data_IF_240130543403
#
_entry.id   IF_240130543403
#
_cell.length_a   1.000
_cell.length_b   1.000
_cell.length_c   1.000
_cell.angle_alpha   90.00
_cell.angle_beta   90.00
_cell.angle_gamma   90.00
#
_symmetry.space_group_name_H-M   'P 1'
#
loop_
_entity.id
_entity.type
_entity.pdbx_description
1 polymer ?
#
# COMPACT_ATOMS: atom_id res chain seq x y z
N UNK A 1 3.74 7.40 -21.44
CA UNK A 1 3.69 6.19 -20.85
C UNK A 1 4.39 6.31 -19.79
N UNK A 2 4.69 5.20 -18.78
CA UNK A 2 4.97 5.12 -17.35
C UNK A 2 3.97 6.09 -16.33
N UNK A 3 3.18 5.97 -15.64
CA UNK A 3 2.67 4.86 -15.21
C UNK A 3 3.53 4.64 -13.81
N UNK A 4 3.17 5.93 -12.74
CA UNK A 4 3.47 6.07 -11.34
C UNK A 4 1.69 6.17 -10.62
N UNK A 5 1.18 4.81 -10.79
CA UNK A 5 0.33 5.01 -9.34
C UNK A 5 0.76 4.00 -8.56
N UNK A 6 1.99 3.76 -8.03
CA UNK A 6 2.52 3.32 -6.80
C UNK A 6 1.90 4.38 -6.04
N UNK A 7 1.17 4.14 -5.03
CA UNK A 7 1.29 4.83 -3.74
C UNK A 7 2.21 5.26 -2.41
N UNK A 8 3.30 4.27 -3.16
CA UNK A 8 4.34 3.95 -2.20
C UNK A 8 5.99 4.52 -3.28
N UNK A 9 6.56 5.23 -2.61
CA UNK A 9 7.74 5.39 -3.42
C UNK A 9 8.85 4.28 -3.55
N UNK A 10 9.32 3.90 -4.46
CA UNK A 10 10.39 3.36 -4.59
C UNK A 10 11.69 3.48 -3.94
N UNK A 11 12.25 2.88 -3.36
CA UNK A 11 13.25 3.12 -2.82
C UNK A 11 14.30 1.86 -2.43
N UNK A 12 15.22 1.55 -2.40
CA UNK A 12 16.40 0.35 -2.97
C UNK A 12 15.95 -0.20 -3.47
N UNK A 13 15.61 -0.18 -4.86
CA UNK A 13 14.88 -0.66 -5.75
C UNK A 13 14.08 -1.49 -5.24
N UNK A 14 13.26 -1.00 -4.47
CA UNK A 14 11.77 -1.77 -3.52
C UNK A 14 10.89 -0.96 -3.74
N UNK A 15 9.63 -1.63 -4.15
CA UNK A 15 8.39 -0.94 -3.91
C UNK A 15 7.24 -1.16 -2.49
N UNK A 16 6.56 -1.84 -2.91
CA UNK A 16 5.80 -2.44 -1.87
C UNK A 16 6.11 -3.81 -1.27
N UNK A 17 6.58 -3.90 0.00
CA UNK A 17 6.74 -5.12 0.67
C UNK A 17 6.19 -5.65 1.07
N UNK A 18 5.19 -5.69 1.58
CA UNK A 18 4.36 -6.47 2.18
C UNK A 18 2.43 -5.78 1.92
N UNK A 19 1.74 -6.53 2.23
CA UNK A 19 0.23 -6.54 1.65
C UNK A 19 -0.62 -7.06 3.19
N UNK A 20 -1.36 -6.73 3.83
CA UNK A 20 -2.27 -8.02 4.33
C UNK A 20 -3.77 -7.17 4.31
N UNK A 21 -4.27 -8.33 4.49
CA UNK A 21 -5.39 -8.00 4.69
C UNK A 21 -6.84 -8.21 5.63
N UNK A 22 -7.83 -7.44 6.63
CA UNK A 22 -8.09 -8.23 7.71
C UNK A 22 -9.60 -9.36 7.35
N UNK A 23 -9.72 -9.83 8.20
CA UNK A 23 -10.07 -11.33 8.10
C UNK A 23 -11.47 -10.95 7.35
N UNK A 24 -11.92 -10.08 8.60
CA UNK A 24 -13.51 -9.78 8.16
C UNK A 24 -14.14 -8.80 7.84
N UNK A 25 -13.86 -7.38 8.09
CA UNK A 25 -13.77 -5.96 7.45
C UNK A 25 -12.90 -6.24 6.43
N UNK A 26 -13.68 -5.11 5.30
CA UNK A 26 -13.40 -4.88 4.24
C UNK A 26 -11.82 -4.01 4.02
N UNK A 27 -10.99 -4.23 4.66
CA UNK A 27 -9.89 -3.51 4.73
C UNK A 27 -8.26 -4.12 3.90
N UNK A 28 -7.36 -3.32 3.76
CA UNK A 28 -6.42 -3.80 2.76
C UNK A 28 -5.36 -2.55 3.59
N UNK A 29 -4.09 -3.23 4.01
CA UNK A 29 -2.67 -2.26 3.96
C UNK A 29 -1.38 -2.42 3.42
N UNK A 30 -1.03 -1.96 2.81
CA UNK A 30 0.28 -2.07 1.72
C UNK A 30 1.42 -1.28 2.97
N UNK A 31 2.38 -1.99 3.12
CA UNK A 31 3.54 -1.55 3.33
C UNK A 31 4.86 -1.15 2.28
N UNK A 32 5.45 -0.20 2.55
CA UNK A 32 6.47 0.36 1.33
C UNK A 32 7.71 -0.07 1.68
N UNK A 33 8.93 0.19 1.16
CA UNK A 33 10.06 0.47 1.15
C UNK A 33 10.19 1.61 1.82
N UNK A 34 9.61 2.86 1.52
CA UNK A 34 9.42 3.97 1.84
C UNK A 34 9.09 4.65 3.21
N UNK A 35 8.97 3.10 4.43
CA UNK A 35 8.51 3.21 5.39
C UNK A 35 6.92 3.82 5.69
N UNK A 36 6.50 3.90 4.74
CA UNK A 36 4.98 4.64 4.70
C UNK A 36 3.91 3.25 4.76
N UNK A 37 2.70 3.18 5.55
CA UNK A 37 1.89 2.29 5.55
C UNK A 37 0.52 2.91 4.94
N UNK A 38 -0.20 2.45 4.05
CA UNK A 38 -0.90 3.03 3.93
C UNK A 38 -2.71 2.35 4.21
N UNK A 39 -3.81 2.43 4.67
CA UNK A 39 -5.23 1.96 4.46
C UNK A 39 -6.00 2.09 3.76
N UNK A 40 -6.60 1.14 3.15
CA UNK A 40 -7.76 1.03 2.02
C UNK A 40 -9.23 0.16 3.09
N UNK A 41 -10.23 1.21 3.14
CA UNK A 41 -10.92 1.11 3.40
C UNK A 41 -12.14 0.85 2.22
N UNK A 42 -13.44 0.43 2.46
CA UNK A 42 -14.51 0.73 1.56
C UNK A 42 -14.96 1.83 1.75
N UNK A 43 -15.04 2.43 3.03
CA UNK A 43 -15.53 3.45 3.71
C UNK A 43 -14.48 5.05 3.77
N UNK A 44 -13.85 5.77 2.94
CA UNK A 44 -13.06 7.08 3.30
C UNK A 44 -13.74 7.92 3.80
N UNK A 45 -13.04 8.09 5.17
CA UNK A 45 -13.45 9.39 5.92
C UNK A 45 -13.13 10.31 5.23
#
# INVERSE_FOLDING_TARGET
ERSSLSQHRQMFDEGITKIAAHPIHPIIVSAGADGVIKLFTSNPQ
#
